data_IF_434499597135
#
_entry.id   IF_434499597135
#
_cell.length_a   1.000
_cell.length_b   1.000
_cell.length_c   1.000
_cell.angle_alpha   90.00
_cell.angle_beta   90.00
_cell.angle_gamma   90.00
#
_symmetry.space_group_name_H-M   'P 1'
#
loop_
_entity.id
_entity.type
_entity.pdbx_description
1 polymer ?
#
# COMPACT_ATOMS: atom_id res chain seq x y z
N UNK A 1 16.95 7.86 2.48
CA UNK A 1 16.16 8.78 2.94
C UNK A 1 16.67 10.29 1.79
N UNK A 2 17.59 10.66 2.53
CA UNK A 2 17.72 12.30 2.13
C UNK A 2 18.16 12.26 0.90
N UNK A 3 19.02 11.56 0.01
CA UNK A 3 19.35 11.25 -1.37
C UNK A 3 17.63 11.35 -1.66
N UNK A 4 16.83 10.90 -1.73
CA UNK A 4 15.56 10.22 -2.06
C UNK A 4 15.25 11.89 -2.28
N UNK A 5 14.83 11.93 -1.09
CA UNK A 5 14.25 13.55 -0.81
C UNK A 5 14.65 14.98 -1.90
N UNK A 6 16.33 14.65 -2.00
CA UNK A 6 16.98 15.38 -2.65
C UNK A 6 16.65 15.56 -4.14
N UNK A 7 16.06 14.41 -4.34
CA UNK A 7 15.73 13.84 -5.89
C UNK A 7 14.17 14.07 -6.03
N UNK A 8 13.44 14.28 -5.24
CA UNK A 8 11.80 14.74 -5.48
C UNK A 8 10.99 13.56 -5.05
N UNK A 9 11.75 12.48 -4.01
CA UNK A 9 10.81 11.44 -3.58
C UNK A 9 10.25 12.20 -2.33
N UNK A 10 9.00 12.07 -2.34
CA UNK A 10 8.07 12.83 -1.18
C UNK A 10 7.47 11.51 -0.64
N UNK A 11 6.93 10.42 -0.78
CA UNK A 11 6.14 9.48 -0.21
C UNK A 11 6.85 8.51 0.31
N UNK A 12 6.74 7.84 1.19
CA UNK A 12 7.73 6.80 2.26
C UNK A 12 6.81 5.63 2.44
N UNK A 13 6.64 4.89 2.04
CA UNK A 13 5.56 3.68 2.45
C UNK A 13 6.53 2.77 3.49
N UNK A 14 5.48 2.30 4.78
CA UNK A 14 6.16 1.46 5.53
C UNK A 14 5.23 0.97 6.02
N UNK A 15 5.64 -0.08 7.41
CA UNK A 15 4.42 -0.92 8.40
C UNK A 15 5.34 -1.52 9.39
N UNK A 16 4.08 -1.25 10.82
CA UNK A 16 4.89 -1.68 11.51
C UNK A 16 5.67 -3.42 11.43
N UNK A 17 5.24 -4.15 10.49
CA UNK A 17 6.06 -5.57 10.40
C UNK A 17 7.22 -5.84 9.84
N UNK A 18 7.13 -4.26 8.91
CA UNK A 18 8.40 -4.50 7.81
C UNK A 18 9.82 -4.38 8.37
N UNK A 19 11.01 -5.15 7.81
CA UNK A 19 11.74 -5.16 8.08
C UNK A 19 11.84 -5.92 10.19
N UNK A 20 11.28 -6.73 10.46
CA UNK A 20 11.12 -7.09 11.80
C UNK A 20 10.87 -6.17 12.69
N UNK A 21 9.99 -4.82 12.24
CA UNK A 21 9.26 -3.74 13.17
C UNK A 21 10.20 -2.82 13.17
N UNK A 22 10.91 -2.84 12.89
CA UNK A 22 12.15 -1.65 12.72
C UNK A 22 12.13 -0.48 11.45
N UNK A 23 10.91 -0.85 10.36
CA UNK A 23 10.80 -0.13 9.53
C UNK A 23 10.42 1.62 9.99
N UNK A 24 9.81 1.76 10.37
CA UNK A 24 8.37 2.45 11.26
C UNK A 24 9.87 3.59 11.88
N UNK A 25 10.28 2.96 12.83
CA UNK A 25 11.78 3.75 14.19
C UNK A 25 12.45 4.47 12.82
N UNK A 26 13.12 3.60 12.04
CA UNK A 26 13.88 3.63 11.11
C UNK A 26 13.49 5.13 9.85
N UNK A 27 12.54 4.90 9.67
CA UNK A 27 11.91 5.96 9.04
C UNK A 27 11.64 7.20 9.85
N UNK A 28 10.87 7.15 11.05
CA UNK A 28 10.97 8.54 11.61
C UNK A 28 12.42 9.14 12.27
N UNK A 29 13.19 8.17 12.61
CA UNK A 29 14.44 8.93 12.05
C UNK A 29 15.25 10.15 11.17
N UNK A 30 14.92 9.09 10.52
CA UNK A 30 15.53 9.55 9.21
C UNK A 30 14.42 11.04 8.49
N UNK A 31 13.48 10.80 8.78
CA UNK A 31 12.25 11.93 8.11
C UNK A 31 12.33 13.20 8.82
N UNK A 32 12.50 12.92 10.58
CA UNK A 32 12.43 14.28 11.43
C UNK A 32 13.68 15.09 10.78
N UNK A 33 14.59 14.77 9.76
CA UNK A 33 15.34 16.12 10.09
C UNK A 33 15.32 17.14 8.51
N UNK A 34 13.52 16.56 8.16
CA UNK A 34 13.36 17.39 7.09
C UNK A 34 11.83 17.98 7.51
N UNK A 35 11.45 18.88 7.00
CA UNK A 35 10.08 19.50 7.04
C UNK A 35 8.97 18.57 7.42
N UNK A 36 7.88 18.15 7.87
CA UNK A 36 6.79 17.47 8.04
C UNK A 36 5.94 17.61 7.15
N UNK A 37 5.98 18.73 6.41
CA UNK A 37 4.47 19.13 5.66
C UNK A 37 4.91 19.03 4.38
N UNK A 38 6.58 18.77 3.99
CA UNK A 38 7.09 18.42 2.64
C UNK A 38 6.95 16.62 2.36
N UNK A 39 6.60 15.82 3.35
CA UNK A 39 6.83 14.86 2.99
C UNK A 39 5.65 14.00 3.00
N UNK A 40 4.87 12.69 2.82
CA UNK A 40 3.82 11.86 2.99
C UNK A 40 4.48 10.75 3.87
N UNK A 41 3.65 10.50 4.78
CA UNK A 41 4.15 9.13 5.71
C UNK A 41 2.85 8.30 5.55
N UNK A 42 3.08 6.97 4.83
CA UNK A 42 2.42 5.89 4.87
C UNK A 42 2.52 4.31 5.81
N UNK A 43 1.48 4.50 6.47
CA UNK A 43 1.32 3.23 7.21
C UNK A 43 0.21 2.02 7.16
N UNK A 44 0.78 1.03 7.88
CA UNK A 44 -0.40 0.42 7.57
C UNK A 44 -0.90 -0.50 9.19
N UNK A 45 -2.29 -0.95 9.40
CA UNK A 45 -2.62 -1.68 10.61
C UNK A 45 -2.31 -2.94 10.03
N UNK A 46 -1.39 -3.76 10.57
CA UNK A 46 -0.89 -4.88 10.01
C UNK A 46 -1.35 -5.96 11.10
N UNK A 47 -2.33 -6.28 11.64
CA UNK A 47 -3.63 -7.03 12.75
C UNK A 47 -3.14 -8.30 11.91
N UNK A 48 -3.06 -8.84 11.01
CA UNK A 48 -3.20 -9.87 9.81
C UNK A 48 -3.03 -11.21 11.02
N UNK A 49 -1.90 -10.84 11.87
CA UNK A 49 -1.55 -12.13 12.84
C UNK A 49 -2.56 -12.35 13.78
N UNK A 50 -3.90 -11.41 14.34
CA UNK A 50 -4.62 -11.91 15.26
C UNK A 50 -5.46 -12.26 14.75
N UNK A 51 -6.21 -12.38 13.70
CA UNK A 51 -7.09 -13.38 13.11
C UNK A 51 -6.71 -14.63 13.14
N UNK A 52 -7.88 -15.51 13.35
CA UNK A 52 -7.78 -16.63 13.21
C UNK A 52 -6.92 -17.64 14.30
N UNK A 53 -6.61 -16.86 15.48
CA UNK A 53 -6.31 -17.46 17.05
C UNK A 53 -7.08 -17.42 17.96
N UNK A 54 -8.46 -17.48 17.84
CA UNK A 54 -9.53 -17.43 19.07
C UNK A 54 -8.57 -16.30 19.71
N UNK A 55 -8.33 -15.34 19.37
CA UNK A 55 -8.60 -13.74 20.13
C UNK A 55 -9.90 -13.53 19.99
N UNK A 56 -10.12 -13.01 21.45
CA UNK A 56 -11.38 -12.12 21.87
C UNK A 56 -11.37 -10.67 21.03
N UNK A 57 -12.59 -10.44 20.55
CA UNK A 57 -12.68 -8.90 19.50
C UNK A 57 -12.28 -7.88 20.32
N UNK A 58 -12.45 -7.85 21.55
CA UNK A 58 -11.86 -6.82 22.47
C UNK A 58 -10.21 -6.90 22.74
N UNK A 59 -9.80 -7.60 22.43
CA UNK A 59 -8.02 -7.87 22.43
C UNK A 59 -7.80 -7.66 21.38
N UNK A 60 -8.26 -8.18 19.95
CA UNK A 60 -7.59 -7.49 19.22
C UNK A 60 -7.80 -6.06 18.73
N UNK A 61 -8.94 -5.40 18.99
CA UNK A 61 -9.29 -4.11 19.11
C UNK A 61 -8.03 -3.47 20.07
N UNK A 62 -7.68 -3.77 21.10
CA UNK A 62 -6.93 -3.54 21.75
C UNK A 62 -5.33 -3.32 21.31
N UNK A 63 -5.34 -4.76 20.93
CA UNK A 63 -3.86 -4.86 20.10
C UNK A 63 -3.82 -4.01 19.00
N UNK A 64 -4.66 -3.86 18.15
CA UNK A 64 -4.50 -2.76 17.41
C UNK A 64 -4.57 -1.67 17.81
N UNK A 65 -5.27 -0.95 18.74
CA UNK A 65 -4.93 0.64 19.28
C UNK A 65 -3.61 0.78 18.92
N UNK A 66 -2.82 -0.03 20.00
CA UNK A 66 -1.90 0.20 20.61
C UNK A 66 -0.72 0.17 19.54
N UNK A 67 -1.48 -1.10 18.49
CA UNK A 67 0.17 -0.63 17.43
C UNK A 67 -0.40 0.31 16.40
N UNK A 68 -1.05 0.91 16.47
CA UNK A 68 -1.45 2.40 15.80
C UNK A 68 -1.16 3.48 16.87
N UNK A 69 -1.36 3.46 18.13
CA UNK A 69 -0.42 4.49 18.63
C UNK A 69 0.84 4.29 18.49
N UNK A 70 1.58 3.33 18.68
CA UNK A 70 3.30 2.95 18.41
C UNK A 70 3.40 3.66 17.28
N UNK A 71 2.82 3.12 15.80
CA UNK A 71 3.37 3.79 14.40
C UNK A 71 3.61 5.11 14.69
N UNK A 72 2.53 5.94 15.21
CA UNK A 72 2.87 7.56 15.56
C UNK A 72 3.91 7.76 16.24
N UNK A 73 4.37 7.35 17.51
CA UNK A 73 5.49 7.37 18.39
C UNK A 73 6.70 7.07 17.58
N UNK A 74 6.48 5.45 16.64
CA UNK A 74 7.87 5.52 16.25
C UNK A 74 8.77 5.98 14.69
N UNK A 75 7.73 6.88 13.94
CA UNK A 75 7.28 7.64 13.30
C UNK A 75 7.20 9.28 13.69
N UNK A 76 7.74 9.41 14.73
CA UNK A 76 7.69 10.80 15.49
C UNK A 76 6.84 11.64 14.80
N UNK A 77 5.57 11.42 14.40
CA UNK A 77 4.74 12.43 14.08
C UNK A 77 3.45 12.52 14.56
N UNK A 78 2.84 13.18 14.84
CA UNK A 78 0.90 13.80 15.30
C UNK A 78 0.16 13.19 14.23
N UNK A 79 0.47 12.91 12.66
CA UNK A 79 -0.56 12.71 12.13
C UNK A 79 -0.19 11.54 10.86
N UNK A 80 -1.02 10.66 10.12
CA UNK A 80 -0.69 9.78 9.04
C UNK A 80 -0.96 9.99 7.92
N UNK A 81 -0.47 11.17 6.55
CA UNK A 81 -1.45 11.26 5.31
C UNK A 81 -2.00 10.32 4.72
N UNK A 82 -1.20 8.68 4.95
CA UNK A 82 -1.82 7.67 4.55
C UNK A 82 -2.07 6.58 5.58
N UNK A 83 -3.20 6.22 5.49
CA UNK A 83 -3.11 4.78 6.90
C UNK A 83 -4.10 3.95 5.67
N UNK A 84 -3.60 2.38 5.70
CA UNK A 84 -4.08 1.39 5.40
C UNK A 84 -4.05 0.11 6.14
N UNK A 85 -5.58 -0.50 5.61
CA UNK A 85 -5.91 -1.69 6.46
C UNK A 85 -4.58 -2.82 5.68
N UNK A 86 -3.94 -3.25 6.35
CA UNK A 86 -3.32 -3.93 5.60
C UNK A 86 -3.29 -5.75 4.61
N UNK A 87 -3.05 -5.40 3.58
CA UNK A 87 -2.73 -6.85 3.10
C UNK A 87 -4.41 -7.48 3.37
N UNK A 88 -5.45 -6.96 2.65
CA UNK A 88 -6.94 -7.19 2.85
C UNK A 88 -6.80 -8.56 1.65
N UNK A 89 -7.91 -9.25 1.78
CA UNK A 89 -8.25 -10.77 0.69
C UNK A 89 -7.32 -11.81 1.00
N UNK A 90 -5.99 -11.65 1.99
CA UNK A 90 -5.76 -13.17 2.33
C UNK A 90 -6.87 -14.06 3.10
N UNK A 91 -5.97 -15.03 3.07
CA UNK A 91 -6.86 -16.26 3.87
C UNK A 91 -8.01 -16.30 4.15
N UNK A 92 -8.98 -17.12 4.37
CA UNK A 92 -10.38 -17.10 4.18
C UNK A 92 -11.32 -16.30 4.13
N UNK A 93 -10.36 -15.13 3.49
CA UNK A 93 -11.66 -13.80 2.30
C UNK A 93 -12.21 -12.86 3.40
N UNK A 94 -13.73 -12.93 2.95
CA UNK A 94 -14.23 -12.32 3.85
C UNK A 94 -14.47 -11.98 5.31
N UNK A 95 -14.24 -13.52 5.69
CA UNK A 95 -14.48 -13.97 7.34
C UNK A 95 -13.35 -13.29 8.17
N UNK A 96 -11.77 -13.20 7.55
CA UNK A 96 -10.96 -13.13 8.11
C UNK A 96 -11.05 -10.92 8.02
N UNK A 97 -11.52 -10.52 7.10
CA UNK A 97 -12.00 -9.37 7.21
C UNK A 97 -12.79 -8.77 8.05
N UNK A 98 -13.80 -9.44 8.45
CA UNK A 98 -14.77 -8.89 9.47
C UNK A 98 -13.96 -9.26 10.84
N UNK A 99 -13.14 -10.71 11.00
CA UNK A 99 -12.60 -10.34 12.40
C UNK A 99 -11.64 -9.28 12.68
N UNK A 100 -10.88 -9.10 11.79
CA UNK A 100 -9.92 -7.72 12.30
C UNK A 100 -10.64 -6.99 12.16
N UNK A 101 -11.41 -5.88 11.71
CA UNK A 101 -11.72 -5.20 11.18
C UNK A 101 -12.78 -4.21 11.50
N UNK A 102 -14.26 -5.19 11.66
CA UNK A 102 -15.61 -5.29 11.80
C UNK A 102 -15.86 -5.31 13.17
N UNK A 103 -15.79 -6.77 12.93
CA UNK A 103 -16.65 -7.53 14.30
C UNK A 103 -15.51 -6.99 15.39
N UNK A 104 -14.60 -6.75 15.77
CA UNK A 104 -13.99 -6.06 16.80
C UNK A 104 -13.90 -4.56 17.20
N UNK A 105 -14.34 -3.78 15.62
CA UNK A 105 -14.50 -2.29 16.05
C UNK A 105 -13.43 -1.46 15.56
N UNK A 106 -12.45 -2.24 14.76
CA UNK A 106 -10.97 -1.50 14.71
C UNK A 106 -11.23 -0.48 13.18
N UNK A 107 -12.04 -0.91 12.17
CA UNK A 107 -12.88 -0.11 11.26
C UNK A 107 -13.32 1.12 11.61
N UNK A 108 -14.59 1.39 12.56
CA UNK A 108 -15.03 2.41 13.30
C UNK A 108 -13.72 3.33 14.09
N UNK A 109 -13.18 2.67 14.86
CA UNK A 109 -11.70 3.39 15.44
C UNK A 109 -10.86 4.25 14.16
N UNK A 110 -10.41 3.88 13.52
CA UNK A 110 -9.66 4.70 12.10
C UNK A 110 -10.33 5.62 11.49
N UNK A 111 -11.61 4.76 11.05
CA UNK A 111 -12.67 6.18 10.60
C UNK A 111 -13.08 7.41 11.87
N UNK A 112 -13.23 6.93 12.64
CA UNK A 112 -12.73 8.32 14.27
C UNK A 112 -11.29 8.84 14.13
N UNK A 113 -10.63 8.35 14.04
CA UNK A 113 -8.83 9.20 13.60
C UNK A 113 -8.96 9.79 11.83
N UNK A 114 -9.84 9.00 11.40
CA UNK A 114 -9.63 10.23 10.25
C UNK A 114 -10.56 11.15 10.08
N UNK A 115 -11.36 10.98 10.86
CA UNK A 115 -12.64 12.29 11.19
C UNK A 115 -12.12 13.22 11.84
N UNK A 116 -10.89 13.00 13.19
CA UNK A 116 -10.14 13.79 14.16
C UNK A 116 -8.47 14.45 13.15
N UNK A 117 -8.59 14.26 11.68
CA UNK A 117 -7.60 14.24 11.30
C UNK A 117 -5.90 13.77 11.28
N UNK A 118 -6.03 12.86 12.39
CA UNK A 118 -5.10 11.84 12.87
C UNK A 118 -4.33 10.92 11.44
N UNK A 119 -5.17 10.76 10.87
CA UNK A 119 -5.58 9.99 9.51
C UNK A 119 -6.14 11.07 8.33
N UNK A 120 -4.86 11.32 7.54
CA UNK A 120 -5.78 11.86 6.43
C UNK A 120 -6.13 11.26 5.42
N UNK A 121 -5.61 10.69 4.72
CA UNK A 121 -6.27 9.57 3.64
C UNK A 121 -6.90 8.10 4.40
N UNK A 122 -7.62 7.12 4.60
CA UNK A 122 -8.02 6.15 4.64
C UNK A 122 -8.22 5.06 3.68
N UNK A 123 -7.23 4.22 3.08
CA UNK A 123 -7.15 3.16 2.51
C UNK A 123 -6.76 1.88 3.01
N UNK A 124 -6.52 0.89 2.21
CA UNK A 124 -6.56 -0.71 1.94
C UNK A 124 -5.18 -1.06 0.77
N UNK A 125 -4.80 -2.32 1.06
CA UNK A 125 -3.61 -2.83 0.64
C UNK A 125 -4.37 -4.23 0.25
N UNK A 126 -4.23 -4.71 -1.00
CA UNK A 126 -4.74 -5.77 -1.84
C UNK A 126 -4.04 -6.78 -1.79
N UNK A 127 -4.43 -7.79 -1.24
CA UNK A 127 -3.74 -9.06 -2.17
C UNK A 127 -4.58 -10.22 -2.06
N UNK A 128 -5.22 -10.90 -3.12
CA UNK A 128 -5.68 -12.36 -2.90
C UNK A 128 -7.23 -12.21 -3.49
N UNK A 129 -8.04 -12.94 -2.32
CA UNK A 129 -9.53 -12.85 -3.21
C UNK A 129 -10.15 -11.91 -3.56
N UNK A 130 -10.93 -11.51 -5.16
CA UNK A 130 -11.68 -10.61 -5.87
C UNK A 130 -12.84 -10.29 -4.67
N UNK A 131 -13.53 -11.57 -4.12
CA UNK A 131 -14.45 -11.01 -3.54
C UNK A 131 -14.27 -10.16 -1.95
N UNK A 132 -13.20 -9.91 -1.51
CA UNK A 132 -12.92 -9.51 -0.33
C UNK A 132 -12.64 -7.77 -1.25
N UNK A 133 -11.89 -7.58 -2.41
CA UNK A 133 -11.85 -6.30 -3.45
C UNK A 133 -13.43 -5.97 -3.30
N UNK A 134 -14.46 -6.86 -4.30
CA UNK A 134 -15.53 -6.61 -4.67
C UNK A 134 -16.42 -5.96 -3.12
N UNK A 135 -16.31 -6.32 -2.10
CA UNK A 135 -16.41 -6.07 -0.81
C UNK A 135 -16.64 -4.64 -0.19
N UNK A 136 -14.95 -4.78 -0.40
CA UNK A 136 -14.93 -3.41 0.25
C UNK A 136 -15.26 -1.94 -0.73
N UNK A 137 -15.53 -2.41 -1.90
CA UNK A 137 -15.95 -1.51 -3.12
C UNK A 137 -16.95 -0.96 -2.87
N UNK A 138 -18.30 -2.27 -2.24
CA UNK A 138 -19.64 -2.43 -2.17
C UNK A 138 -19.57 -1.43 -0.76
N UNK A 139 -18.87 -1.09 0.57
CA UNK A 139 -18.80 -0.75 1.55
C UNK A 139 -18.35 0.90 1.42
N UNK A 140 -17.72 1.06 0.00
CA UNK A 140 -17.35 2.76 -0.94
C UNK A 140 -18.72 2.97 -1.28
N UNK A 141 -19.46 2.42 -2.06
CA UNK A 141 -20.45 2.55 -2.55
C UNK A 141 -21.91 2.67 -1.80
N UNK A 142 -22.05 2.14 -1.07
CA UNK A 142 -22.91 1.91 0.12
C UNK A 142 -22.56 3.54 1.26
N UNK A 143 -21.75 4.05 1.00
CA UNK A 143 -21.49 4.78 2.05
C UNK A 143 -20.75 4.59 3.67
N UNK A 144 -20.70 3.16 3.68
CA UNK A 144 -20.70 2.43 4.87
C UNK A 144 -19.08 2.57 5.52
N UNK A 145 -18.20 2.85 4.41
CA UNK A 145 -16.41 2.99 5.04
C UNK A 145 -16.10 3.63 3.24
N UNK A 146 -16.19 4.60 3.19
CA UNK A 146 -15.53 5.92 2.56
C UNK A 146 -13.81 5.75 2.01
N UNK A 147 -13.27 4.98 0.62
CA UNK A 147 -11.91 4.96 0.58
C UNK A 147 -11.13 6.14 -0.16
N UNK A 148 -9.73 6.54 0.64
CA UNK A 148 -10.14 7.43 0.02
C UNK A 148 -8.43 7.39 -0.92
N UNK A 149 -8.13 6.12 -1.03
CA UNK A 149 -7.32 5.03 -1.94
C UNK A 149 -7.56 3.60 -1.74
N UNK A 150 -6.53 3.15 -2.71
CA UNK A 150 -6.49 1.81 -2.62
C UNK A 150 -4.61 1.43 -3.33
N UNK A 151 -4.48 0.38 -2.55
CA UNK A 151 -2.46 -0.01 -3.03
C UNK A 151 -3.02 -1.00 -3.51
N UNK A 152 -2.48 -1.44 -5.18
CA UNK A 152 -2.92 -2.69 -5.77
C UNK A 152 -1.68 -2.91 -6.23
N UNK A 153 -1.29 -4.51 -6.30
CA UNK A 153 -0.22 -4.67 -7.16
C UNK A 153 -0.30 -4.34 -9.06
N UNK A 154 0.48 -3.58 -9.35
CA UNK A 154 0.06 -3.40 -11.08
C UNK A 154 1.55 -3.28 -11.48
N UNK A 155 1.74 -3.97 -12.72
CA UNK A 155 2.74 -4.22 -13.71
C UNK A 155 2.10 -4.87 -14.88
N UNK A 156 3.13 -4.31 -16.46
CA UNK A 156 2.38 -4.77 -17.73
C UNK A 156 2.35 -6.56 -17.26
N UNK A 157 2.97 -7.27 -16.40
CA UNK A 157 2.46 -8.58 -16.61
C UNK A 157 1.24 -9.13 -15.94
N UNK A 158 1.58 -8.33 -14.57
CA UNK A 158 0.01 -8.43 -13.49
C UNK A 158 -1.22 -7.87 -14.06
N UNK A 159 -1.15 -6.61 -15.52
CA UNK A 159 -2.11 -6.42 -15.92
C UNK A 159 -2.93 -7.64 -16.47
N UNK A 160 -2.97 -8.68 -16.94
CA UNK A 160 -3.57 -9.48 -17.59
C UNK A 160 -2.80 -11.09 -17.14
N UNK A 161 -2.28 -11.06 -16.33
CA UNK A 161 -1.11 -12.51 -16.04
C UNK A 161 -0.61 -12.69 -14.57
N UNK A 162 -1.83 -11.96 -13.66
CA UNK A 162 -1.07 -12.08 -12.22
C UNK A 162 -1.40 -13.32 -11.90
N UNK A 163 -0.47 -13.93 -10.66
CA UNK A 163 -0.50 -15.04 -10.14
C UNK A 163 -1.82 -15.10 -9.78
N UNK A 164 -1.88 -16.96 -9.65
CA UNK A 164 -3.22 -17.31 -8.66
C UNK A 164 -3.89 -16.62 -7.23
N UNK A 165 -2.59 -16.07 -6.62
CA UNK A 165 -2.59 -15.46 -5.25
C UNK A 165 -3.12 -14.43 -5.34
N UNK A 166 -2.87 -13.17 -6.77
CA UNK A 166 -3.66 -12.46 -7.10
C UNK A 166 -5.03 -11.74 -7.86
N UNK A 167 -5.31 -10.76 -7.98
CA UNK A 167 -6.57 -10.79 -9.54
C UNK A 167 -5.17 -9.87 -10.01
N UNK A 168 -6.00 -10.04 -11.92
CA UNK A 168 -5.45 -9.27 -12.39
C UNK A 168 -5.58 -8.14 -12.36
N UNK A 169 -4.45 -7.00 -12.74
CA UNK A 169 -4.29 -5.31 -12.72
C UNK A 169 -5.55 -4.24 -13.20
N UNK A 170 -5.75 -5.10 -14.12
CA UNK A 170 -6.70 -4.54 -15.18
C UNK A 170 -8.03 -4.44 -14.86
N UNK A 171 -8.65 -5.49 -13.92
CA UNK A 171 -9.79 -5.45 -13.29
C UNK A 171 -9.70 -4.73 -12.09
N UNK A 172 -8.90 -4.64 -10.89
CA UNK A 172 -8.56 -3.61 -9.68
C UNK A 172 -8.36 -2.55 -10.32
N UNK A 173 -7.72 -2.29 -11.52
CA UNK A 173 -7.53 -0.70 -11.81
C UNK A 173 -9.02 -0.30 -12.29
N UNK A 174 -9.43 -1.43 -12.90
CA UNK A 174 -10.59 -0.47 -13.99
C UNK A 174 -11.81 -0.45 -12.81
N UNK A 175 -11.70 -1.17 -11.65
CA UNK A 175 -12.77 -0.82 -10.65
C UNK A 175 -13.20 0.06 -10.02
N UNK A 176 -11.73 0.74 -9.67
CA UNK A 176 -10.83 1.51 -8.80
C UNK A 176 -11.25 3.12 -9.35
N UNK A 177 -11.14 2.86 -11.01
CA UNK A 177 -11.30 3.86 -12.04
C UNK A 177 -12.33 4.92 -12.09
N UNK A 178 -13.61 3.61 -12.41
CA UNK A 178 -15.20 3.48 -12.41
C UNK A 178 -15.58 4.48 -11.42
N UNK A 179 -14.73 4.37 -9.78
CA UNK A 179 -15.13 4.90 -8.73
C UNK A 179 -14.66 6.20 -8.46
N UNK A 180 -13.57 6.62 -9.38
CA UNK A 180 -12.52 7.68 -8.88
C UNK A 180 -11.64 7.06 -7.70
N UNK A 181 -11.54 6.19 -7.45
CA UNK A 181 -10.83 5.97 -6.52
C UNK A 181 -9.23 5.89 -6.87
N UNK A 182 -8.27 6.84 -6.15
CA UNK A 182 -7.05 6.76 -6.21
C UNK A 182 -6.27 5.59 -6.52
N UNK A 183 -4.96 5.06 -6.95
CA UNK A 183 -4.56 3.81 -6.99
C UNK A 183 -2.91 4.06 -6.28
N UNK A 184 -2.39 3.79 -5.25
CA UNK A 184 -1.19 3.24 -5.00
C UNK A 184 -0.92 1.87 -5.79
N UNK A 185 0.24 2.39 -6.82
CA UNK A 185 1.24 0.74 -7.36
C UNK A 185 1.92 0.58 -6.74
N UNK A 186 1.67 -1.02 -5.76
CA UNK A 186 3.05 -2.01 -5.33
C UNK A 186 3.50 -2.95 -6.60
N UNK A 187 4.59 -3.28 -6.43
CA UNK A 187 4.83 -4.25 -7.00
C UNK A 187 5.20 -3.80 -8.83
N UNK A 188 5.88 -2.51 -8.60
CA UNK A 188 6.09 -2.07 -10.51
C UNK A 188 7.19 -3.09 -11.26
N UNK A 189 7.97 -3.80 -10.72
CA UNK A 189 9.07 -4.84 -10.85
C UNK A 189 8.70 -5.93 -10.79
N UNK A 190 7.70 -6.23 -10.06
CA UNK A 190 6.89 -7.83 -9.72
C UNK A 190 8.47 -8.78 -9.26
N UNK A 191 8.87 -8.28 -8.01
CA UNK A 191 9.89 -8.76 -7.06
C UNK A 191 11.32 -8.68 -7.66
N UNK A 192 11.71 -7.24 -8.45
CA UNK A 192 12.91 -7.00 -9.28
C UNK A 192 12.69 -7.83 -10.30
N UNK A 193 12.17 -9.22 -10.57
CA UNK A 193 12.18 -9.76 -12.18
C UNK A 193 12.28 -8.44 -13.26
N UNK A 194 11.25 -7.91 -13.61
CA UNK A 194 10.92 -7.19 -14.68
C UNK A 194 12.00 -5.89 -14.71
N UNK A 195 13.57 -6.03 -13.87
CA UNK A 195 14.57 -5.32 -14.26
C UNK A 195 15.65 -5.75 -15.17
N UNK A 196 15.59 -7.40 -15.58
CA UNK A 196 16.54 -8.26 -15.64
C UNK A 196 15.34 -8.89 -16.82
N UNK A 197 15.26 -8.38 -17.74
CA UNK A 197 14.15 -9.14 -19.06
C UNK A 197 15.55 -9.42 -20.07
N UNK A 198 14.87 -10.82 -20.69
CA UNK A 198 15.76 -11.52 -21.83
C UNK A 198 16.32 -10.46 -22.73
N UNK A 199 17.66 -10.57 -23.47
CA UNK A 199 18.23 -9.41 -24.13
C UNK A 199 17.78 -9.58 -25.54
N UNK A 200 16.33 -9.90 -26.15
CA UNK A 200 15.62 -9.67 -27.29
C UNK A 200 14.76 -8.39 -26.75
N UNK A 201 14.44 -8.76 -25.36
CA UNK A 201 13.30 -7.75 -25.17
C UNK A 201 13.39 -6.40 -24.32
N UNK A 202 14.95 -6.96 -24.25
CA UNK A 202 15.83 -5.42 -23.45
C UNK A 202 16.77 -4.44 -24.93
N UNK A 203 16.66 -5.34 -26.37
CA UNK A 203 17.17 -4.95 -27.79
C UNK A 203 16.01 -4.03 -27.78
N UNK A 204 14.67 -4.90 -28.07
CA UNK A 204 13.16 -4.05 -28.29
C UNK A 204 13.27 -2.44 -27.62
N UNK A 205 13.40 -2.58 -26.61
CA UNK A 205 12.89 -1.61 -25.42
C UNK A 205 14.20 -0.58 -26.11
N UNK A 206 15.07 -0.93 -25.99
CA UNK A 206 16.50 0.02 -26.35
C UNK A 206 16.43 0.76 -27.77
N UNK A 207 15.61 0.04 -28.95
CA UNK A 207 15.14 0.80 -30.20
C UNK A 207 14.62 2.27 -29.37
N UNK A 208 13.62 2.16 -29.05
CA UNK A 208 12.68 3.48 -28.32
C UNK A 208 13.43 4.20 -27.65
N UNK A 209 14.27 3.58 -26.27
CA UNK A 209 14.74 4.78 -25.81
C UNK A 209 16.46 3.80 -25.09
N UNK A 210 17.13 4.14 -26.00
CA UNK A 210 18.72 3.41 -25.86
C UNK A 210 19.59 3.65 -24.54
N UNK A 211 19.47 5.07 -24.09
CA UNK A 211 19.84 5.20 -22.40
C UNK A 211 19.22 4.99 -21.73
N UNK A 212 18.34 4.40 -21.38
CA UNK A 212 17.11 4.04 -20.13
C UNK A 212 16.55 2.57 -20.13
N UNK A 213 17.07 2.37 -18.46
CA UNK A 213 16.76 0.96 -18.06
C UNK A 213 15.37 0.22 -17.87
N UNK A 214 15.37 -1.28 -18.32
CA UNK A 214 14.63 -1.93 -18.28
C UNK A 214 13.72 -1.53 -17.26
N UNK A 215 13.74 -1.33 -16.30
CA UNK A 215 13.04 -0.90 -14.91
C UNK A 215 12.26 0.27 -15.03
N UNK A 216 12.98 1.15 -15.67
CA UNK A 216 12.38 2.69 -16.37
C UNK A 216 10.96 2.50 -16.71
N UNK A 217 10.80 1.69 -18.07
CA UNK A 217 9.89 1.01 -18.39
C UNK A 217 8.56 0.36 -17.32
N UNK A 218 8.93 -0.25 -17.21
CA UNK A 218 7.92 -0.85 -15.44
C UNK A 218 7.66 0.24 -14.63
N UNK A 219 8.30 1.05 -14.76
CA UNK A 219 7.70 1.91 -13.39
C UNK A 219 6.71 3.17 -14.52
N UNK A 220 7.48 3.03 -15.85
CA UNK A 220 6.71 4.42 -16.62
C UNK A 220 4.93 3.57 -17.02
N UNK A 221 4.99 2.51 -17.13
CA UNK A 221 3.77 1.73 -18.03
C UNK A 221 3.03 1.72 -16.22
N UNK A 222 3.53 1.45 -15.16
CA UNK A 222 2.70 1.92 -13.75
C UNK A 222 1.90 3.04 -13.89
N UNK A 223 2.96 4.18 -13.92
CA UNK A 223 2.98 5.77 -13.39
C UNK A 223 2.55 6.61 -14.77
N UNK A 224 2.07 5.77 -16.21
CA UNK A 224 0.97 6.36 -17.06
C UNK A 224 -0.76 6.29 -16.46
N UNK A 225 -1.08 5.35 -16.07
CA UNK A 225 -2.52 5.63 -15.79
C UNK A 225 -2.98 6.76 -14.84
N UNK A 226 -4.12 7.26 -16.01
CA UNK A 226 -4.77 8.26 -15.19
C UNK A 226 -4.88 8.75 -13.33
N UNK A 227 -5.27 7.78 -12.71
CA UNK A 227 -5.78 6.91 -11.56
C UNK A 227 -4.81 6.67 -10.62
N UNK A 228 -3.35 7.09 -10.60
CA UNK A 228 -2.53 6.23 -10.34
C UNK A 228 -1.50 7.87 -9.60
N UNK A 229 -2.03 7.75 -7.86
CA UNK A 229 -1.73 8.58 -7.44
C UNK A 229 0.14 8.23 -7.33
N UNK A 230 0.59 7.33 -7.16
CA UNK A 230 2.00 6.99 -6.62
C UNK A 230 2.39 5.63 -6.97
N UNK A 231 3.76 5.64 -7.68
CA UNK A 231 4.11 3.88 -7.59
C UNK A 231 5.50 3.80 -6.72
N UNK A 232 4.92 3.23 -6.18
CA UNK A 232 6.37 2.79 -4.86
C UNK A 232 7.21 1.48 -5.53
N UNK A 233 8.83 1.96 -4.66
CA UNK A 233 9.98 1.24 -4.73
C UNK A 233 10.78 0.88 -3.93
N UNK A 234 11.02 0.00 -3.84
CA UNK A 234 11.35 -1.34 -2.90
C UNK A 234 13.57 -1.09 -3.14
N UNK A 235 13.53 0.56 -2.83
CA UNK A 235 15.24 0.87 -3.00
C UNK A 235 15.85 0.72 -1.50
N UNK A 236 16.96 -0.44 -1.89
CA UNK A 236 17.65 -0.98 -0.60
C UNK A 236 19.00 -0.24 -0.88
N UNK A 237 19.37 0.20 -1.77
CA UNK A 237 20.94 0.28 -2.38
C UNK A 237 21.22 2.21 -3.26
N UNK A 238 21.83 2.20 -2.83
CA UNK A 238 22.13 3.77 -3.43
C UNK A 238 22.35 3.65 -5.19
N UNK A 239 22.41 2.60 -5.48
CA UNK A 239 22.43 2.10 -7.55
C UNK A 239 21.14 2.00 -7.62
N UNK A 240 20.07 1.47 -6.92
CA UNK A 240 18.31 1.72 -7.28
C UNK A 240 17.81 3.12 -7.98
#
# INVERSE_FOLDING_TARGET
>A
VDYAIAHGVNYFDTAPVYIQGFSEKSTGIALKRHPREKVFIATKMSNHRMAGRGMSPARIFKDSEEMYRRSLRDLQTDYLDYYLLHAVGGDKGIETFNERFIDCGVLDFLLREREAGRIRNLGWSFHGDQKVFDHLLAMHDSGEARWDFVQIQMNYVDWKHASDRNVNAEYLYGELEKRGIPAVIMEPLLGGRLSRLNDHLVERLKERRPTESTASWAFRYAGSWPGVLTVLSGMTYMEH
#
